data_IF_167270949785
#
_entry.id   IF_167270949785
#
_cell.length_a   1.000
_cell.length_b   1.000
_cell.length_c   1.000
_cell.angle_alpha   90.00
_cell.angle_beta   90.00
_cell.angle_gamma   90.00
#
_symmetry.space_group_name_H-M   'P 1'
#
loop_
_entity.id
_entity.type
_entity.pdbx_description
1 polymer ?
#
# COMPACT_ATOMS: atom_id res chain seq x y z
N UNK A 1 14.80 -25.82 14.66
CA UNK A 1 13.02 -25.28 14.72
C UNK A 1 12.94 -23.86 14.57
N UNK A 2 13.19 -23.45 13.72
CA UNK A 2 13.27 -21.78 13.40
C UNK A 2 11.82 -21.34 14.23
N UNK A 3 11.87 -20.42 15.30
CA UNK A 3 10.38 -19.99 15.77
C UNK A 3 10.38 -18.89 14.74
N UNK A 4 8.99 -19.42 14.03
CA UNK A 4 7.94 -18.79 13.32
C UNK A 4 7.95 -17.00 14.25
N UNK A 5 8.29 -16.22 14.17
CA UNK A 5 7.97 -15.04 14.26
C UNK A 5 6.20 -14.52 13.76
N UNK A 6 5.25 -15.16 15.03
CA UNK A 6 4.37 -14.76 14.82
C UNK A 6 4.46 -12.75 14.25
N UNK A 7 3.90 -12.49 13.02
CA UNK A 7 3.64 -10.77 12.68
C UNK A 7 2.43 -10.13 12.92
N UNK A 8 2.65 -9.62 14.07
CA UNK A 8 1.50 -8.46 14.54
C UNK A 8 0.67 -7.59 13.30
N UNK A 9 -0.15 -8.23 12.59
CA UNK A 9 -0.62 -7.43 12.21
C UNK A 9 -1.31 -6.04 12.11
N UNK A 10 -1.93 -5.88 13.51
CA UNK A 10 -2.56 -4.64 14.13
C UNK A 10 -1.40 -4.03 14.38
N UNK A 11 -0.56 -4.37 14.93
CA UNK A 11 0.84 -3.28 14.72
C UNK A 11 1.46 -2.56 13.66
N UNK A 12 1.31 -3.47 12.55
CA UNK A 12 1.31 -3.31 11.19
C UNK A 12 0.46 -2.49 10.74
N UNK A 13 -0.25 -2.30 10.86
CA UNK A 13 -1.78 -1.99 10.30
C UNK A 13 -1.83 -0.05 10.92
N UNK A 14 -1.89 -0.02 11.90
CA UNK A 14 -1.82 1.33 13.31
C UNK A 14 0.13 1.81 12.67
N UNK A 15 1.35 1.38 12.20
CA UNK A 15 1.90 1.97 11.49
C UNK A 15 1.97 2.20 10.16
N UNK A 16 1.24 1.56 9.66
CA UNK A 16 0.98 2.33 8.30
C UNK A 16 0.15 3.23 8.71
N UNK A 17 -0.71 3.38 9.21
CA UNK A 17 -2.06 4.42 9.56
C UNK A 17 -1.28 5.98 9.65
N UNK A 18 -0.23 5.62 10.92
CA UNK A 18 0.51 6.88 11.31
C UNK A 18 1.46 7.53 10.42
N UNK A 19 2.23 6.48 9.18
CA UNK A 19 2.78 7.07 8.36
C UNK A 19 1.88 7.88 7.41
N UNK A 20 0.58 7.21 7.16
CA UNK A 20 -0.03 7.94 5.94
C UNK A 20 -1.15 9.13 6.60
N UNK A 21 -1.04 9.44 7.35
CA UNK A 21 -1.28 10.88 7.69
C UNK A 21 -0.14 12.07 7.88
N UNK A 22 0.87 11.61 7.59
CA UNK A 22 2.27 12.10 7.26
C UNK A 22 2.53 12.28 6.02
N UNK A 23 1.88 12.05 5.13
CA UNK A 23 2.28 11.99 3.88
C UNK A 23 2.81 13.17 3.06
N UNK A 24 2.41 14.45 3.66
CA UNK A 24 2.82 15.53 3.26
C UNK A 24 3.83 16.16 4.14
N UNK A 25 5.26 16.70 3.86
CA UNK A 25 5.98 17.20 4.69
C UNK A 25 5.51 18.65 5.46
N UNK A 26 5.66 18.56 6.89
CA UNK A 26 5.05 19.72 7.45
C UNK A 26 6.21 20.82 7.00
N UNK A 27 5.71 22.07 7.50
CA UNK A 27 6.84 23.59 7.64
C UNK A 27 8.03 22.98 8.97
N UNK A 28 9.07 23.49 8.05
CA UNK A 28 10.24 23.52 9.65
C UNK A 28 10.10 25.03 10.05
N UNK A 29 10.84 24.94 11.19
CA UNK A 29 11.53 26.55 12.00
C UNK A 29 12.63 26.62 12.22
N UNK A 30 13.43 27.20 11.52
CA UNK A 30 14.69 27.66 11.35
C UNK A 30 15.34 29.22 11.42
N UNK A 31 16.48 29.60 11.21
CA UNK A 31 17.11 30.95 11.48
C UNK A 31 17.36 31.60 10.11
N UNK A 32 17.34 32.45 10.31
CA UNK A 32 17.77 33.54 8.95
C UNK A 32 18.97 33.88 9.06
N UNK A 33 19.51 35.09 8.35
CA UNK A 33 20.94 35.10 8.33
C UNK A 33 21.22 36.28 10.41
N UNK A 34 20.02 36.89 10.04
CA UNK A 34 20.08 37.82 11.21
C UNK A 34 19.68 37.07 12.27
N UNK A 35 19.56 36.24 12.36
CA UNK A 35 19.26 34.98 13.76
C UNK A 35 17.43 35.21 14.38
N UNK A 36 16.82 35.53 13.00
CA UNK A 36 15.23 35.56 13.41
C UNK A 36 14.61 34.49 12.86
N UNK A 37 14.04 33.89 13.94
CA UNK A 37 13.07 32.17 13.79
C UNK A 37 12.58 32.63 12.47
N UNK A 38 12.35 31.82 11.31
CA UNK A 38 11.36 31.98 10.43
C UNK A 38 10.32 30.55 10.28
N UNK A 39 9.65 30.44 9.39
CA UNK A 39 8.62 29.54 9.02
C UNK A 39 9.35 28.78 7.63
N UNK A 40 10.19 27.70 7.04
CA UNK A 40 10.08 27.62 6.08
C UNK A 40 9.16 26.47 5.27
N UNK A 41 8.52 26.95 4.73
CA UNK A 41 7.50 26.01 4.22
C UNK A 41 8.04 25.26 3.02
N UNK A 42 7.86 23.79 2.91
CA UNK A 42 8.48 22.39 1.94
C UNK A 42 7.79 23.34 0.53
N UNK A 43 9.49 23.45 -0.38
CA UNK A 43 8.59 23.47 -1.69
C UNK A 43 7.79 22.61 -2.75
N UNK A 44 7.30 23.04 -3.65
CA UNK A 44 6.45 21.73 -4.22
C UNK A 44 6.99 20.69 -4.25
N UNK A 45 7.94 20.86 -5.35
CA UNK A 45 9.17 19.93 -5.66
C UNK A 45 9.61 18.79 -4.50
N UNK A 46 9.84 19.58 -3.00
CA UNK A 46 9.89 18.71 -2.08
C UNK A 46 8.76 17.88 -1.66
N UNK A 47 7.62 18.51 -1.48
CA UNK A 47 6.42 17.83 -1.42
C UNK A 47 6.44 16.42 -1.88
N UNK A 48 6.30 16.96 -3.36
CA UNK A 48 6.07 15.80 -4.45
C UNK A 48 6.97 14.44 -4.30
N UNK A 49 8.42 15.01 -3.68
CA UNK A 49 9.32 13.65 -3.52
C UNK A 49 9.16 13.14 -2.28
N UNK A 50 8.75 13.90 -1.43
CA UNK A 50 8.76 13.08 -0.07
C UNK A 50 7.78 12.00 -0.31
N UNK A 51 6.20 13.03 -0.35
CA UNK A 51 5.17 12.43 -0.84
C UNK A 51 5.31 10.89 -1.58
N UNK A 52 5.91 10.80 -2.55
CA UNK A 52 6.13 9.75 -3.26
C UNK A 52 6.86 9.03 -2.68
N UNK A 53 8.22 9.01 -1.88
CA UNK A 53 8.90 8.65 -1.32
C UNK A 53 8.22 7.36 0.46
N UNK A 54 7.34 8.39 1.02
CA UNK A 54 6.88 8.22 2.14
C UNK A 54 5.01 6.77 1.69
N UNK A 55 4.63 7.64 0.20
CA UNK A 55 3.41 6.07 0.25
C UNK A 55 4.11 5.03 -0.29
N UNK A 56 5.27 4.65 -0.71
CA UNK A 56 5.75 3.54 -0.92
C UNK A 56 6.03 2.75 0.39
N UNK A 57 6.45 3.42 1.35
CA UNK A 57 7.13 3.35 2.80
C UNK A 57 5.63 2.85 3.81
N UNK A 58 4.60 3.22 3.27
CA UNK A 58 3.40 3.34 4.22
C UNK A 58 2.41 1.52 3.32
N UNK A 59 2.86 1.37 1.92
CA UNK A 59 2.49 0.50 0.86
C UNK A 59 3.43 -0.35 1.47
N UNK A 60 4.73 -0.27 1.84
CA UNK A 60 4.86 -1.66 2.26
C UNK A 60 4.98 -2.56 3.30
N UNK A 61 4.47 -1.77 4.33
CA UNK A 61 3.92 -1.54 5.89
C UNK A 61 2.23 -1.97 5.63
N UNK A 62 2.05 -1.83 4.77
CA UNK A 62 0.32 -2.06 4.80
C UNK A 62 0.21 -3.52 3.80
N UNK A 63 1.05 -3.44 2.71
CA UNK A 63 1.51 -4.55 2.06
C UNK A 63 1.78 -6.17 3.01
N UNK A 64 2.63 -5.80 3.93
CA UNK A 64 3.10 -6.74 5.00
C UNK A 64 2.06 -7.54 5.94
N UNK A 65 0.90 -6.48 6.33
CA UNK A 65 -0.03 -6.96 7.13
C UNK A 65 -0.94 -7.77 6.44
N UNK A 66 -1.42 -7.52 5.00
CA UNK A 66 -2.46 -7.81 4.17
C UNK A 66 -1.54 -9.30 3.90
N UNK A 67 -0.67 -9.70 3.71
CA UNK A 67 0.03 -10.75 3.33
C UNK A 67 0.04 -11.39 4.79
N UNK A 68 0.30 -10.87 5.95
CA UNK A 68 0.43 -12.04 7.28
C UNK A 68 -1.18 -11.96 7.13
N UNK A 69 -2.40 -11.13 6.99
CA UNK A 69 -3.74 -11.66 7.61
C UNK A 69 -3.77 -12.92 6.29
N UNK A 70 -3.97 -13.16 5.32
CA UNK A 70 -4.05 -13.89 4.03
C UNK A 70 -3.16 -15.25 3.99
N UNK A 71 -2.13 -15.51 4.93
CA UNK A 71 -1.26 -16.33 5.38
C UNK A 71 -1.96 -16.68 6.58
N UNK A 72 -2.59 -16.22 7.42
CA UNK A 72 -2.78 -16.80 8.89
C UNK A 72 -4.55 -17.60 8.49
N UNK A 73 -4.88 -17.19 7.46
CA UNK A 73 -6.22 -17.53 6.42
C UNK A 73 -5.73 -18.76 5.54
N UNK A 74 -4.55 -19.52 5.43
CA UNK A 74 -4.13 -20.40 4.32
C UNK A 74 -4.11 -19.51 2.94
N UNK A 75 -3.91 -18.75 2.67
CA UNK A 75 -4.06 -18.10 1.94
C UNK A 75 -2.64 -17.64 1.35
N UNK A 76 -1.97 -18.55 0.40
CA UNK A 76 -0.33 -17.80 0.06
C UNK A 76 -0.62 -16.00 -0.79
N UNK A 77 0.34 -15.72 0.11
CA UNK A 77 0.55 -14.01 -0.71
C UNK A 77 2.30 -13.51 -0.30
N UNK A 78 2.63 -13.01 -1.14
CA UNK A 78 3.78 -12.45 -0.86
C UNK A 78 3.90 -11.04 -1.27
N UNK A 79 4.53 -10.36 -0.74
CA UNK A 79 5.49 -8.90 -0.77
C UNK A 79 5.86 -8.75 -1.75
N UNK A 80 5.64 -8.22 -2.79
CA UNK A 80 6.68 -8.55 -4.20
C UNK A 80 7.61 -6.85 -4.33
N UNK A 81 7.54 -6.59 -5.80
CA UNK A 81 8.61 -5.32 -5.64
C UNK A 81 7.15 -4.15 -6.03
N UNK A 82 7.92 -2.69 -6.31
CA UNK A 82 7.10 -1.92 -6.37
C UNK A 82 6.71 -2.22 -7.93
N UNK A 83 5.38 -1.37 -7.93
CA UNK A 83 4.61 -1.30 -9.33
C UNK A 83 3.42 0.11 -9.08
N UNK A 84 3.05 -0.20 -10.55
CA UNK A 84 2.60 0.99 -10.44
C UNK A 84 0.72 0.81 -11.41
N UNK A 85 0.01 1.30 -10.60
CA UNK A 85 -1.53 0.47 -11.21
C UNK A 85 -1.94 1.94 -12.49
N UNK A 86 -1.88 0.95 -13.66
CA UNK A 86 -1.86 1.90 -15.02
C UNK A 86 -3.22 2.82 -14.44
N UNK A 87 -4.30 1.94 -14.36
CA UNK A 87 -5.94 2.56 -14.08
C UNK A 87 -5.62 3.00 -12.23
N UNK A 88 -4.65 3.56 -11.37
CA UNK A 88 -4.86 4.10 -10.41
C UNK A 88 -5.20 5.76 -10.52
N UNK A 89 -5.34 6.29 -9.57
CA UNK A 89 -5.08 7.84 -9.97
C UNK A 89 -3.52 8.58 -9.74
N UNK A 90 -3.06 8.85 -11.28
CA UNK A 90 -1.75 9.03 -11.30
C UNK A 90 -0.39 7.75 -11.63
N UNK A 91 0.49 8.27 -11.31
CA UNK A 91 1.44 7.89 -11.50
C UNK A 91 2.40 6.84 -9.75
N UNK A 92 1.72 6.69 -8.97
CA UNK A 92 2.51 6.39 -7.71
C UNK A 92 2.70 4.81 -7.71
N UNK A 93 4.00 5.27 -6.59
CA UNK A 93 4.62 3.74 -7.38
C UNK A 93 4.28 2.99 -5.71
N UNK A 94 4.14 1.48 -5.71
CA UNK A 94 3.30 0.98 -4.19
C UNK A 94 3.53 -0.20 -4.51
N UNK A 95 4.07 -0.80 -3.08
CA UNK A 95 4.21 -2.13 -3.45
C UNK A 95 2.71 -3.54 -4.04
N UNK A 96 3.08 -4.12 -4.69
CA UNK A 96 2.68 -5.06 -5.22
C UNK A 96 2.81 -6.34 -4.31
N UNK A 97 1.64 -6.68 -3.86
CA UNK A 97 1.08 -8.55 -3.52
C UNK A 97 1.07 -9.65 -4.22
N UNK A 98 1.75 -10.11 -4.32
CA UNK A 98 1.96 -11.42 -5.53
C UNK A 98 0.99 -12.17 -4.84
N UNK A 99 -0.17 -12.97 -5.47
CA UNK A 99 -1.19 -13.68 -4.98
C UNK A 99 -1.36 -14.61 -6.47
N UNK A 100 -1.79 -16.36 -5.52
CA UNK A 100 -2.54 -17.28 -6.87
C UNK A 100 -3.84 -16.89 -6.78
N UNK A 101 -4.35 -16.68 -8.00
CA UNK A 101 -5.82 -16.42 -8.75
C UNK A 101 -6.37 -17.51 -9.49
N UNK A 102 -7.36 -18.32 -8.75
CA UNK A 102 -7.47 -19.37 -9.79
C UNK A 102 -6.07 -20.38 -10.63
N UNK A 103 -5.29 -20.22 -10.13
CA UNK A 103 -4.13 -21.15 -10.02
C UNK A 103 -3.46 -20.20 -11.37
N UNK A 104 -3.40 -18.53 -11.33
CA UNK A 104 -2.82 -17.82 -11.92
C UNK A 104 -2.33 -16.81 -11.27
N UNK A 105 -0.58 -16.79 -11.17
CA UNK A 105 0.06 -15.78 -10.36
C UNK A 105 -0.83 -14.32 -11.02
N UNK A 106 -0.84 -13.71 -9.78
CA UNK A 106 -1.65 -12.31 -9.86
C UNK A 106 -0.57 -11.04 -8.94
N UNK A 107 -0.43 -9.97 -9.55
CA UNK A 107 0.28 -8.89 -8.47
C UNK A 107 -1.01 -7.67 -8.54
N UNK A 108 -1.59 -7.16 -7.25
CA UNK A 108 -2.21 -6.18 -6.88
C UNK A 108 -1.72 -5.54 -5.85
N UNK A 109 -1.52 -4.02 -6.55
CA UNK A 109 -0.74 -3.16 -6.26
C UNK A 109 -1.75 -2.66 -4.68
N UNK A 110 -0.93 -2.61 -3.98
CA UNK A 110 -1.72 -1.93 -2.73
C UNK A 110 -1.37 -0.41 -2.22
N UNK A 111 -2.32 0.19 -2.79
CA UNK A 111 -2.08 1.87 -2.51
C UNK A 111 -2.96 2.24 -1.28
N UNK A 112 -2.20 2.69 0.06
CA UNK A 112 -2.48 3.66 0.92
C UNK A 112 -4.06 4.20 0.22
N UNK A 113 -5.39 3.82 1.17
CA UNK A 113 -6.35 4.89 0.43
C UNK A 113 -7.21 4.57 -0.73
N UNK A 114 -6.78 3.55 -1.21
CA UNK A 114 -7.56 2.99 -2.31
C UNK A 114 -9.01 2.02 -2.00
N UNK A 115 -9.80 2.68 -2.69
CA UNK A 115 -11.35 2.15 -2.56
C UNK A 115 -11.36 0.90 -3.74
N UNK A 116 -10.68 0.67 -4.56
CA UNK A 116 -10.75 -0.18 -5.49
C UNK A 116 -9.08 -0.79 -5.49
N UNK A 117 -9.36 -2.22 -5.62
CA UNK A 117 -8.28 -3.53 -5.86
C UNK A 117 -8.37 -3.57 -7.29
N UNK A 118 -7.24 -3.68 -7.84
CA UNK A 118 -6.88 -4.61 -9.37
C UNK A 118 -5.88 -6.03 -8.72
N UNK A 119 -6.06 -6.80 -9.79
CA UNK A 119 -5.15 -7.79 -9.71
C UNK A 119 -4.71 -8.09 -11.50
N UNK A 120 -3.48 -7.36 -11.47
CA UNK A 120 -2.97 -7.78 -13.22
C UNK A 120 -1.89 -9.10 -13.12
N UNK A 121 -1.85 -10.09 -14.62
CA UNK A 121 -1.02 -11.02 -14.10
C UNK A 121 0.52 -10.56 -13.63
N UNK A 122 1.06 -11.13 -13.22
CA UNK A 122 1.92 -11.07 -12.94
C UNK A 122 3.62 -11.36 -14.35
N UNK A 123 3.78 -9.69 -14.41
CA UNK A 123 5.28 -9.10 -14.81
C UNK A 123 6.04 -8.95 -14.39
N UNK A 124 7.59 -8.89 -15.01
CA UNK A 124 8.80 -8.89 -14.72
C UNK A 124 8.63 -6.75 -14.41
N UNK A 125 7.58 -6.26 -14.99
CA UNK A 125 7.65 -4.60 -15.54
C UNK A 125 7.26 -4.01 -14.00
N UNK A 126 7.84 -2.63 -13.47
CA UNK A 126 7.43 -2.00 -12.59
C UNK A 126 5.84 -1.32 -13.14
N UNK A 127 5.52 -1.16 -14.01
CA UNK A 127 4.63 -0.42 -14.86
C UNK A 127 3.71 -1.62 -15.48
N UNK A 128 2.82 -1.68 -14.76
CA UNK A 128 1.34 -3.34 -15.65
C UNK A 128 1.15 -2.15 -16.60
N UNK A 129 0.87 -1.34 -17.13
CA UNK A 129 0.73 -0.72 -18.82
C UNK A 129 0.65 -1.98 -19.71
N UNK A 130 -0.78 -1.66 -20.37
CA UNK A 130 -0.66 -2.93 -21.36
C UNK A 130 -1.30 -4.15 -20.97
N UNK A 131 -1.59 -4.66 -19.48
CA UNK A 131 -2.44 -5.73 -18.73
C UNK A 131 -3.61 -5.21 -18.50
N UNK A 132 -4.74 -6.04 -18.97
CA UNK A 132 -5.71 -5.94 -18.62
C UNK A 132 -5.88 -6.49 -17.02
N UNK A 133 -6.60 -6.00 -16.15
CA UNK A 133 -7.02 -6.77 -14.81
C UNK A 133 -7.53 -7.82 -14.94
N UNK A 134 -7.19 -8.90 -14.49
CA UNK A 134 -7.63 -10.22 -14.21
C UNK A 134 -8.74 -9.98 -13.09
N UNK A 135 -8.98 -9.23 -11.75
CA UNK A 135 -9.99 -8.88 -11.29
C UNK A 135 -9.96 -7.32 -10.76
N UNK A 136 -10.92 -7.00 -10.71
CA UNK A 136 -11.43 -5.42 -10.50
C UNK A 136 -12.09 -6.04 -8.64
N UNK A 137 -12.05 -5.25 -7.79
CA UNK A 137 -12.47 -5.42 -6.74
C UNK A 137 -13.05 -3.68 -6.32
N UNK A 138 -14.29 -3.50 -6.26
CA UNK A 138 -14.81 -2.59 -5.56
C UNK A 138 -14.95 -2.57 -3.74
N UNK A 139 -14.44 -2.02 -3.51
CA UNK A 139 -14.50 -1.43 -1.32
C UNK A 139 -15.68 -0.60 -1.30
N UNK A 140 -16.45 -1.29 -0.50
CA UNK A 140 -18.02 -0.51 -0.30
C UNK A 140 -17.28 0.59 0.09
N UNK A 141 -18.42 1.59 -0.06
CA UNK A 141 -17.73 3.53 0.28
C UNK A 141 -17.86 3.81 2.07
N UNK A 142 -18.25 2.69 2.75
CA UNK A 142 -17.73 3.10 4.19
C UNK A 142 -16.48 1.99 4.74
N UNK A 143 -15.42 1.46 3.58
CA UNK A 143 -14.59 1.22 3.82
C UNK A 143 -13.56 2.07 4.51
N UNK A 144 -13.45 3.21 3.76
CA UNK A 144 -12.58 4.28 3.93
C UNK A 144 -12.97 4.77 5.13
N UNK A 145 -12.15 5.29 6.43
CA UNK A 145 -12.34 6.05 7.46
C UNK A 145 -12.33 7.06 7.11
N UNK A 146 -12.91 8.32 8.15
CA UNK A 146 -12.81 9.92 8.28
C UNK A 146 -11.20 10.67 7.42
N UNK A 147 -10.40 10.02 7.98
CA UNK A 147 -9.00 10.53 7.51
C UNK A 147 -8.71 9.57 5.94
N UNK A 148 -9.79 8.71 5.38
CA UNK A 148 -9.46 8.56 4.05
C UNK A 148 -8.47 6.89 4.09
N UNK A 149 -8.43 6.38 5.89
CA UNK A 149 -7.54 5.56 5.84
C UNK A 149 -8.49 3.74 5.35
N UNK A 150 -7.61 3.19 4.80
CA UNK A 150 -8.41 1.99 4.21
C UNK A 150 -7.76 0.59 4.58
N UNK A 151 -8.07 -0.12 6.31
CA UNK A 151 -7.43 -1.08 7.06
C UNK A 151 -6.81 -2.26 6.50
N UNK A 152 -5.72 -3.04 6.64
CA UNK A 152 -5.70 -4.37 5.97
C UNK A 152 -6.40 -4.90 6.04
N UNK A 153 -7.47 -5.13 7.64
CA UNK A 153 -8.51 -6.25 6.91
C UNK A 153 -9.68 -6.07 6.28
N UNK A 154 -9.69 -4.32 5.85
CA UNK A 154 -10.33 -4.73 5.18
C UNK A 154 -10.31 -4.79 3.62
N UNK A 155 -9.06 -4.86 3.62
CA UNK A 155 -8.31 -4.99 2.21
C UNK A 155 -8.23 -6.56 1.79
N UNK A 156 -7.65 -7.10 3.49
CA UNK A 156 -7.63 -8.82 3.10
C UNK A 156 -9.27 -9.65 3.01
N UNK A 157 -10.15 -8.97 3.92
CA UNK A 157 -11.46 -9.63 3.46
C UNK A 157 -12.25 -9.34 2.25
N UNK A 158 -11.83 -8.18 1.60
CA UNK A 158 -12.11 -8.08 0.29
C UNK A 158 -11.37 -9.11 -0.61
N UNK A 159 -9.74 -9.68 -0.82
CA UNK A 159 -9.01 -10.00 -1.39
C UNK A 159 -9.48 -11.90 -1.03
N UNK A 160 -9.57 -12.00 0.22
CA UNK A 160 -9.84 -13.65 0.43
C UNK A 160 -11.04 -14.16 -0.07
N UNK A 161 -12.06 -13.45 -0.65
CA UNK A 161 -13.30 -13.86 -1.24
C UNK A 161 -12.75 -14.28 -2.81
N UNK A 162 -11.74 -14.03 -3.42
CA UNK A 162 -11.54 -14.01 -4.46
C UNK A 162 -10.14 -15.23 -4.60
N UNK A 163 -9.51 -15.41 -3.39
CA UNK A 163 -8.36 -15.92 -3.39
C UNK A 163 -8.66 -17.60 -3.06
N UNK A 164 -7.96 -18.43 -3.33
CA UNK A 164 -8.40 -19.85 -2.76
C UNK A 164 -7.10 -20.53 -1.47
N UNK A 165 -7.10 -21.03 -0.55
CA UNK A 165 -6.48 -21.73 0.32
C UNK A 165 -5.42 -22.30 -0.48
N UNK A 166 -4.36 -22.21 0.14
CA UNK A 166 -3.37 -23.49 -0.41
C UNK A 166 -3.94 -24.74 -0.39
N UNK A 167 -3.98 -25.57 -1.37
CA UNK A 167 -3.75 -27.10 -0.91
C UNK A 167 -2.70 -27.79 -0.75
#
# INVERSE_FOLDING_TARGET
MVKSVAVDTDRLDREARELFGQLTPAPTVGQDKDGRTITITPSERLIEIVRRSRLIAVSDTLARSVAALLSQHGITAEVGHVQVDPAGEGDEQVLGLLVDLDGTRAVVPIRPGATRLRAYPETEAIDLTGSDPLLVIDLPDDTAESDGWVTATAIHTALARHLTAAT
#
